data_IF_685818184161
#
_entry.id   IF_685818184161
#
_cell.length_a   1.000
_cell.length_b   1.000
_cell.length_c   1.000
_cell.angle_alpha   90.00
_cell.angle_beta   90.00
_cell.angle_gamma   90.00
#
_symmetry.space_group_name_H-M   'P 1'
#
loop_
_entity.id
_entity.type
_entity.pdbx_description
1 polymer ?
#
# COMPACT_ATOMS: atom_id res chain seq x y z
N UNK A 1 6.51 -10.61 -19.99
CA UNK A 1 5.60 -10.85 -18.55
C UNK A 1 5.91 -11.98 -18.45
N UNK A 2 5.76 -12.02 -17.29
CA UNK A 2 5.13 -13.83 -17.17
C UNK A 2 3.07 -13.63 -16.93
N UNK A 3 3.09 -14.68 -17.73
CA UNK A 3 1.90 -15.35 -17.58
C UNK A 3 1.53 -15.75 -16.71
N UNK A 4 1.24 -14.99 -15.39
CA UNK A 4 0.85 -15.23 -14.37
C UNK A 4 -0.28 -14.53 -13.48
N UNK A 5 -0.95 -15.27 -13.26
CA UNK A 5 -2.24 -14.12 -12.22
C UNK A 5 -1.83 -14.90 -10.75
N UNK A 6 -2.08 -13.92 -9.62
CA UNK A 6 -1.95 -14.24 -8.84
C UNK A 6 -3.40 -13.95 -7.79
N UNK A 7 -3.40 -15.00 -7.18
CA UNK A 7 -5.01 -15.06 -6.78
C UNK A 7 -4.92 -15.21 -5.33
N UNK A 8 -5.37 -14.74 -4.37
CA UNK A 8 -5.48 -14.51 -2.86
C UNK A 8 -6.98 -15.17 -2.45
N UNK A 9 -6.83 -16.18 -1.64
CA UNK A 9 -7.85 -17.22 -1.05
C UNK A 9 -8.45 -16.28 0.70
N UNK A 10 -9.67 -16.84 0.80
CA UNK A 10 -10.02 -16.74 2.29
C UNK A 10 -9.92 -18.26 2.79
N UNK A 11 -9.29 -17.97 3.59
CA UNK A 11 -9.53 -19.03 4.73
C UNK A 11 -11.15 -19.69 5.22
N UNK A 12 -11.65 -21.23 4.96
CA UNK A 12 -13.38 -21.37 4.76
C UNK A 12 -13.02 -22.42 5.38
N UNK A 13 -13.66 -22.81 6.58
CA UNK A 13 -13.98 -24.33 6.95
C UNK A 13 -15.52 -24.67 7.77
N UNK A 14 -16.17 -25.25 7.60
CA UNK A 14 -17.29 -25.74 8.45
C UNK A 14 -17.15 -27.24 8.95
N UNK A 15 -17.26 -27.05 10.62
CA UNK A 15 -16.72 -27.93 11.48
C UNK A 15 -15.36 -28.40 11.27
N UNK A 16 -15.61 -29.78 10.86
CA UNK A 16 -14.26 -30.42 10.98
C UNK A 16 -13.20 -30.15 9.01
N UNK A 17 -14.65 -29.60 7.84
CA UNK A 17 -14.03 -29.72 6.82
C UNK A 17 -14.05 -28.42 6.15
N UNK A 18 -12.18 -28.29 5.75
CA UNK A 18 -11.84 -27.28 5.55
C UNK A 18 -12.23 -27.31 3.94
N UNK A 19 -12.72 -26.20 2.98
CA UNK A 19 -13.20 -25.77 1.74
C UNK A 19 -11.54 -25.05 1.34
N UNK A 20 -11.62 -24.65 2.40
CA UNK A 20 -10.14 -23.71 1.41
C UNK A 20 -9.02 -22.77 3.25
N UNK A 21 -7.87 -23.30 2.81
CA UNK A 21 -6.83 -23.25 3.59
C UNK A 21 -6.30 -21.94 4.00
N UNK A 22 -7.30 -20.79 2.24
CA UNK A 22 -6.39 -19.92 2.28
C UNK A 22 -4.87 -19.59 1.78
N UNK A 23 -4.36 -18.62 1.54
CA UNK A 23 -3.38 -18.16 1.37
C UNK A 23 -2.75 -17.77 -0.05
N UNK A 24 -2.11 -17.99 -1.23
CA UNK A 24 -2.14 -17.94 -2.43
C UNK A 24 -1.88 -18.83 -3.06
N UNK A 25 -2.49 -18.60 -4.44
CA UNK A 25 -2.21 -19.54 -5.77
C UNK A 25 -1.98 -18.76 -6.69
N UNK A 26 -1.00 -19.19 -7.45
CA UNK A 26 -0.84 -18.06 -8.96
C UNK A 26 -0.98 -19.11 -10.34
N UNK A 27 -2.06 -18.86 -10.82
CA UNK A 27 -2.27 -19.51 -12.30
C UNK A 27 -0.85 -19.11 -13.31
N UNK A 28 -0.63 -19.86 -13.95
CA UNK A 28 1.03 -20.18 -14.74
C UNK A 28 -0.07 -19.98 -16.06
N UNK A 29 -0.60 -19.41 -17.15
CA UNK A 29 -0.67 -19.81 -18.34
C UNK A 29 0.15 -19.81 -19.51
N UNK A 30 -0.23 -19.97 -20.32
CA UNK A 30 0.39 -19.84 -21.65
C UNK A 30 -0.04 -18.91 -22.98
N UNK A 31 -1.15 -19.90 -23.63
CA UNK A 31 -2.14 -19.09 -24.36
C UNK A 31 -3.64 -19.61 -23.83
N UNK A 32 -4.47 -18.97 -23.08
CA UNK A 32 -5.61 -18.99 -22.64
C UNK A 32 -6.78 -19.47 -23.85
N UNK A 33 -6.77 -20.55 -24.05
CA UNK A 33 -7.34 -21.07 -25.31
C UNK A 33 -8.52 -22.43 -24.35
N UNK A 34 -9.97 -21.83 -24.74
CA UNK A 34 -10.63 -22.75 -24.64
C UNK A 34 -10.94 -24.19 -25.13
N UNK A 35 -10.03 -24.61 -26.07
CA UNK A 35 -9.66 -26.16 -26.39
C UNK A 35 -9.04 -26.86 -25.88
N UNK A 36 -8.06 -26.12 -25.14
CA UNK A 36 -6.80 -26.72 -24.82
C UNK A 36 -6.72 -26.72 -23.50
N UNK A 37 -6.65 -28.21 -22.64
CA UNK A 37 -7.06 -28.28 -21.39
C UNK A 37 -5.64 -28.28 -20.66
N UNK A 38 -4.00 -28.12 -21.30
CA UNK A 38 -3.06 -28.43 -20.59
C UNK A 38 -2.43 -27.16 -20.86
N UNK A 39 -3.30 -26.09 -21.28
CA UNK A 39 -2.48 -24.64 -20.94
C UNK A 39 -2.17 -23.63 -20.27
N UNK A 40 -2.51 -24.11 -18.78
CA UNK A 40 -2.36 -23.82 -17.74
C UNK A 40 -2.51 -24.51 -16.30
N UNK A 41 -1.48 -24.04 -15.37
CA UNK A 41 -1.62 -24.86 -13.98
C UNK A 41 -1.24 -24.09 -13.13
N UNK A 42 -1.41 -24.43 -11.76
CA UNK A 42 -1.51 -23.63 -10.64
C UNK A 42 -0.57 -24.19 -10.21
N UNK A 43 0.36 -23.03 -9.21
CA UNK A 43 1.44 -23.11 -8.90
C UNK A 43 1.24 -22.89 -7.36
N UNK A 44 1.80 -22.99 -6.12
CA UNK A 44 1.99 -22.96 -5.11
C UNK A 44 2.55 -22.33 -4.09
N UNK A 45 2.69 -21.92 -3.35
CA UNK A 45 3.62 -21.18 -2.18
C UNK A 45 4.55 -22.20 -1.43
N UNK A 46 6.00 -22.41 -1.71
CA UNK A 46 6.73 -23.06 -0.71
C UNK A 46 7.38 -22.77 0.59
N UNK A 47 7.39 -21.47 0.88
CA UNK A 47 7.57 -21.21 2.06
C UNK A 47 6.18 -20.41 2.46
N UNK A 48 4.87 -20.72 3.00
CA UNK A 48 3.77 -20.51 3.36
C UNK A 48 4.18 -19.99 5.04
N UNK A 49 5.57 -19.95 5.84
CA UNK A 49 6.02 -19.30 6.93
C UNK A 49 6.05 -17.88 6.95
N UNK A 50 6.58 -17.64 5.11
CA UNK A 50 6.72 -16.19 4.68
C UNK A 50 5.51 -15.25 4.79
N UNK A 51 4.67 -15.83 5.14
CA UNK A 51 3.39 -14.69 4.74
C UNK A 51 3.01 -14.27 5.74
N UNK A 52 2.44 -12.90 5.77
CA UNK A 52 2.11 -12.12 7.31
C UNK A 52 1.75 -12.45 8.11
N UNK A 53 2.61 -12.61 9.51
CA UNK A 53 2.50 -12.93 10.77
C UNK A 53 3.03 -14.53 10.85
N UNK A 54 3.65 -14.95 9.95
CA UNK A 54 4.43 -16.53 9.80
C UNK A 54 3.01 -17.14 9.94
N UNK A 55 1.92 -17.45 9.46
CA UNK A 55 0.55 -18.09 9.56
C UNK A 55 0.21 -18.29 7.81
N UNK A 56 0.35 -20.04 7.93
CA UNK A 56 0.18 -20.53 6.53
C UNK A 56 -1.61 -20.67 5.95
N UNK A 57 -2.28 -20.58 7.22
CA UNK A 57 -3.82 -20.72 6.78
C UNK A 57 -4.08 -19.27 6.81
N UNK A 58 -3.92 -18.50 6.85
CA UNK A 58 -4.47 -16.47 6.90
C UNK A 58 -5.16 -16.74 5.54
N UNK A 59 -6.58 -16.08 6.19
CA UNK A 59 -7.15 -15.35 4.66
C UNK A 59 -6.51 -14.37 4.40
N UNK A 60 -6.10 -14.42 3.03
CA UNK A 60 -5.41 -13.02 2.03
C UNK A 60 -7.17 -12.19 1.64
N UNK A 61 -6.89 -10.96 2.65
CA UNK A 61 -8.01 -9.80 2.07
C UNK A 61 -7.48 -8.84 0.78
N UNK A 62 -6.38 -8.70 0.54
CA UNK A 62 -5.57 -7.99 -0.31
C UNK A 62 -4.50 -8.14 -0.73
N UNK A 63 -4.29 -8.01 -1.91
CA UNK A 63 -2.85 -8.16 -2.77
C UNK A 63 -2.59 -7.27 -3.74
N UNK A 64 -1.26 -6.74 -3.85
CA UNK A 64 -1.17 -5.37 -5.07
C UNK A 64 0.77 -5.75 -5.32
N UNK A 65 0.73 -5.51 -6.42
CA UNK A 65 1.63 -5.22 -7.19
C UNK A 65 2.40 -3.40 -7.35
N UNK A 66 3.31 -3.51 -6.37
CA UNK A 66 3.88 -1.78 -6.62
C UNK A 66 5.05 -1.54 -8.05
N UNK A 67 4.85 -0.28 -8.06
CA UNK A 67 5.88 0.04 -9.46
C UNK A 67 7.26 -0.65 -9.20
N UNK A 68 7.78 -1.32 -8.18
CA UNK A 68 8.92 -1.96 -8.48
C UNK A 68 8.63 -3.51 -8.42
N UNK A 69 7.39 -3.90 -8.96
CA UNK A 69 7.24 -5.48 -8.75
C UNK A 69 7.50 -6.49 -7.36
N UNK A 70 7.43 -5.28 -6.63
CA UNK A 70 7.35 -5.81 -4.87
C UNK A 70 5.76 -6.44 -5.04
N UNK A 71 5.51 -7.62 -4.06
CA UNK A 71 4.40 -8.09 -4.07
C UNK A 71 3.96 -7.70 -2.74
N UNK A 72 2.75 -7.03 -2.20
CA UNK A 72 2.42 -6.73 -1.05
C UNK A 72 1.17 -7.05 -0.41
N UNK A 73 1.33 -8.11 0.33
CA UNK A 73 0.25 -8.92 0.66
C UNK A 73 -0.26 -8.37 2.18
N UNK A 74 -1.72 -8.31 2.00
CA UNK A 74 -2.07 -8.14 3.59
C UNK A 74 -3.26 -9.51 3.45
N UNK A 75 -3.50 -9.54 5.14
CA UNK A 75 -3.96 -11.01 5.17
C UNK A 75 -4.44 -10.17 6.78
N UNK A 76 -5.03 -11.47 7.63
CA UNK A 76 -5.93 -11.12 8.68
C UNK A 76 -4.86 -11.04 10.26
N UNK A 77 -3.57 -11.18 10.10
CA UNK A 77 -2.51 -11.18 10.96
C UNK A 77 -1.59 -10.28 10.49
N UNK A 78 -1.05 -9.07 9.51
CA UNK A 78 -0.72 -8.36 9.00
C UNK A 78 -0.31 -7.68 7.61
N UNK A 79 0.24 -7.21 7.36
CA UNK A 79 0.74 -6.79 5.91
C UNK A 79 2.89 -6.79 5.86
N UNK A 80 3.15 -7.90 4.74
CA UNK A 80 4.34 -7.92 4.05
C UNK A 80 4.43 -7.34 2.73
N UNK A 81 5.75 -7.20 2.49
CA UNK A 81 6.18 -6.91 1.33
C UNK A 81 7.29 -8.12 0.98
N UNK A 82 7.12 -8.50 -0.36
CA UNK A 82 8.19 -9.25 -0.89
C UNK A 82 8.98 -9.00 -1.87
N UNK A 83 10.04 -8.85 -2.00
CA UNK A 83 10.90 -7.47 -2.57
C UNK A 83 11.38 -9.00 -3.98
N UNK A 84 11.16 -9.99 -4.06
CA UNK A 84 10.64 -10.92 -5.11
C UNK A 84 10.10 -12.37 -5.07
N UNK A 85 10.46 -13.30 -5.62
CA UNK A 85 9.77 -14.49 -5.72
C UNK A 85 10.92 -15.56 -6.72
N UNK A 86 10.82 -16.46 -6.35
CA UNK A 86 11.68 -17.53 -7.25
C UNK A 86 10.74 -18.70 -7.70
N UNK A 87 11.08 -18.97 -9.07
CA UNK A 87 10.33 -20.31 -9.61
C UNK A 87 10.65 -21.20 -9.82
N UNK A 88 9.98 -22.36 -9.48
CA UNK A 88 10.55 -23.32 -9.26
C UNK A 88 9.31 -24.20 -10.32
N UNK A 89 11.00 -24.47 -11.91
CA UNK A 89 9.18 -25.11 -12.74
C UNK A 89 8.89 -26.84 -12.33
N UNK A 90 9.84 -27.13 -11.67
CA UNK A 90 9.63 -29.06 -11.60
C UNK A 90 9.01 -29.16 -10.84
N UNK A 91 8.78 -28.59 -9.52
CA UNK A 91 7.53 -28.24 -8.66
C UNK A 91 6.47 -27.76 -8.43
N UNK A 92 6.71 -26.82 -9.68
CA UNK A 92 5.30 -25.88 -9.68
C UNK A 92 5.22 -25.01 -8.31
N UNK A 93 6.72 -24.78 -8.15
CA UNK A 93 6.29 -23.41 -6.63
C UNK A 93 7.12 -22.18 -6.88
N UNK A 94 6.27 -21.36 -6.06
CA UNK A 94 6.53 -20.07 -6.24
C UNK A 94 7.39 -19.82 -4.70
N UNK A 95 8.69 -19.32 -4.77
CA UNK A 95 9.60 -19.15 -3.28
C UNK A 95 9.24 -17.58 -3.12
N UNK A 96 8.59 -16.83 -2.59
CA UNK A 96 8.59 -15.39 -1.54
C UNK A 96 10.08 -15.03 -0.82
N UNK A 97 10.56 -14.12 -1.59
CA UNK A 97 11.34 -13.10 -0.88
C UNK A 97 11.01 -12.27 0.38
N UNK A 98 10.49 -12.13 0.95
CA UNK A 98 10.09 -11.32 1.89
C UNK A 98 11.22 -9.89 2.19
N UNK A 99 10.88 -8.38 2.32
CA UNK A 99 11.19 -7.64 2.87
C UNK A 99 11.63 -8.17 4.52
N UNK A 100 13.07 -8.07 4.64
CA UNK A 100 13.57 -8.30 5.63
C UNK A 100 14.20 -7.11 6.62
N UNK A 101 14.19 -6.87 8.20
CA UNK A 101 15.12 -6.27 8.58
C UNK A 101 15.62 -6.67 9.87
N UNK A 102 17.27 -6.08 10.54
CA UNK A 102 17.79 -6.76 10.93
C UNK A 102 16.98 -6.42 12.82
N UNK A 103 17.21 -7.99 13.29
CA UNK A 103 16.92 -7.74 14.56
C UNK A 103 17.75 -6.96 15.97
N UNK A 104 17.52 -7.01 16.97
CA UNK A 104 18.21 -6.74 17.91
C UNK A 104 19.97 -7.57 17.82
N UNK A 105 19.58 -8.65 17.55
CA UNK A 105 20.81 -9.64 17.56
C UNK A 105 21.87 -9.94 15.92
N UNK A 106 21.21 -8.65 15.17
CA UNK A 106 21.47 -8.94 13.84
C UNK A 106 20.93 -9.64 13.13
N UNK A 107 20.31 -10.71 13.10
CA UNK A 107 19.87 -11.78 12.57
C UNK A 107 18.42 -10.55 11.46
N UNK A 108 18.52 -11.08 10.14
CA UNK A 108 17.59 -11.03 9.51
C UNK A 108 16.10 -11.55 9.75
N UNK A 109 14.91 -10.76 9.96
CA UNK A 109 14.07 -10.98 10.52
C UNK A 109 13.28 -10.53 9.11
N UNK A 110 11.41 -11.20 8.56
CA UNK A 110 10.59 -10.78 7.82
C UNK A 110 9.92 -9.43 8.82
N UNK A 111 9.98 -8.47 7.88
CA UNK A 111 9.24 -7.21 8.30
C UNK A 111 7.72 -6.94 8.23
N UNK A 112 6.82 -7.20 9.33
CA UNK A 112 5.36 -7.12 9.24
C UNK A 112 5.48 -5.45 9.65
N UNK A 113 4.33 -5.07 8.66
CA UNK A 113 3.87 -3.38 8.36
C UNK A 113 2.67 -3.12 9.30
N UNK A 114 2.60 -2.25 9.93
CA UNK A 114 1.46 -1.76 10.75
C UNK A 114 0.89 -2.85 11.51
N UNK A 115 2.03 -3.54 12.26
CA UNK A 115 1.76 -4.57 13.12
C UNK A 115 0.52 -4.19 14.43
N UNK A 116 0.38 -2.96 14.96
CA UNK A 116 -0.51 -2.51 15.78
C UNK A 116 -2.08 -2.18 15.16
N UNK A 117 -2.10 -2.56 13.88
CA UNK A 117 -3.37 -2.30 13.44
C UNK A 117 -4.04 -3.80 13.24
N UNK A 118 -5.36 -4.22 13.01
CA UNK A 118 -6.07 -5.31 13.15
C UNK A 118 -6.85 -5.35 11.91
N UNK A 119 -6.44 -6.19 10.74
CA UNK A 119 -7.71 -6.51 9.82
C UNK A 119 -8.61 -7.39 9.92
N UNK A 120 -9.37 -6.97 8.70
CA UNK A 120 -10.95 -7.80 8.30
C UNK A 120 -11.01 -7.87 7.34
N UNK A 121 -11.60 -8.70 6.80
CA UNK A 121 -12.72 -8.80 5.55
C UNK A 121 -13.13 -7.44 5.09
N UNK A 122 -12.64 -7.36 3.76
CA UNK A 122 -13.25 -5.76 3.14
C UNK A 122 -11.98 -4.82 3.38
N UNK A 123 -10.96 -4.71 4.23
CA UNK A 123 -9.56 -3.57 3.95
C UNK A 123 -8.86 -4.36 3.08
N UNK A 124 -8.33 -3.32 2.11
CA UNK A 124 -7.55 -3.79 1.05
C UNK A 124 -6.03 -2.65 1.17
N UNK A 125 -5.00 -3.09 0.10
CA UNK A 125 -4.19 -2.51 -0.37
C UNK A 125 -4.59 -1.62 -1.98
N UNK A 126 -3.95 -0.60 -1.68
CA UNK A 126 -3.78 0.60 -3.22
C UNK A 126 -2.08 0.75 -3.25
N UNK A 127 -2.09 0.82 -4.69
CA UNK A 127 -0.30 1.52 -5.10
C UNK A 127 -1.48 2.83 -5.72
N UNK A 128 -0.67 4.19 -5.43
CA UNK A 128 -0.73 5.10 -6.04
C UNK A 128 0.51 5.62 -6.91
N UNK A 129 -0.06 6.69 -7.86
CA UNK A 129 1.10 6.73 -9.01
C UNK A 129 2.09 7.22 -8.85
N UNK A 130 2.44 7.73 -6.80
CA UNK A 130 4.51 8.14 -6.72
C UNK A 130 4.23 6.31 -5.55
N UNK A 131 3.97 5.25 -6.10
CA UNK A 131 4.23 4.24 -5.57
C UNK A 131 4.05 4.01 -4.11
N UNK A 132 3.22 4.83 -3.30
CA UNK A 132 3.10 4.72 -1.80
C UNK A 132 2.05 3.47 -1.88
N UNK A 133 1.95 2.74 -0.74
CA UNK A 133 1.29 2.03 -0.29
C UNK A 133 -0.35 2.09 0.45
N UNK A 134 -1.26 2.71 0.35
CA UNK A 134 -2.70 3.15 0.64
C UNK A 134 -3.11 1.59 1.75
N UNK A 135 -3.29 1.85 2.89
CA UNK A 135 -3.44 0.48 3.42
C UNK A 135 -4.95 1.45 4.28
N UNK A 136 -6.03 0.50 3.15
CA UNK A 136 -7.55 0.99 3.71
C UNK A 136 -8.17 0.02 4.58
N UNK A 137 -8.78 0.53 6.19
CA UNK A 137 -9.55 -0.13 6.85
C UNK A 137 -10.84 0.31 7.39
N UNK A 138 -11.20 -0.88 8.38
CA UNK A 138 -12.37 0.45 9.11
C UNK A 138 -11.95 0.95 10.25
N UNK A 139 -10.96 1.23 10.41
CA UNK A 139 -10.06 1.91 11.63
C UNK A 139 -9.22 3.13 10.85
N UNK A 140 -9.96 3.70 9.54
CA UNK A 140 -9.25 4.85 9.04
C UNK A 140 -7.90 4.01 7.95
N UNK A 141 -7.10 5.28 7.53
CA UNK A 141 -6.28 4.58 6.19
C UNK A 141 -4.61 4.89 6.51
N UNK A 142 -4.04 4.39 6.86
CA UNK A 142 -2.57 4.82 6.47
C UNK A 142 -2.00 4.47 5.61
N UNK A 143 -0.73 5.32 5.23
CA UNK A 143 -0.12 5.44 3.81
C UNK A 143 1.53 5.12 4.25
N UNK A 144 2.46 4.01 3.97
CA UNK A 144 2.97 3.58 3.83
C UNK A 144 4.14 4.05 2.20
N UNK A 145 4.67 5.07 2.72
CA UNK A 145 5.96 6.20 1.02
C UNK A 145 6.95 5.01 0.71
N UNK A 146 7.00 5.29 -0.33
CA UNK A 146 7.79 4.16 -1.00
C UNK A 146 9.20 4.27 -0.56
N UNK A 147 9.59 5.83 0.41
CA UNK A 147 10.49 5.69 1.27
C UNK A 147 10.58 4.94 2.46
N UNK A 148 9.36 4.28 2.67
CA UNK A 148 8.97 3.06 4.01
C UNK A 148 8.24 3.94 5.01
N UNK A 149 8.51 5.13 4.77
CA UNK A 149 8.03 6.08 6.42
C UNK A 149 6.62 6.13 5.94
N UNK A 150 5.64 6.70 7.18
CA UNK A 150 4.21 6.96 6.82
C UNK A 150 3.75 8.24 6.89
N UNK A 151 2.89 8.29 6.34
CA UNK A 151 1.88 9.61 5.87
C UNK A 151 0.71 9.48 6.09
N UNK A 152 0.13 10.88 7.06
CA UNK A 152 0.93 12.13 7.19
C UNK A 152 1.66 11.88 8.81
N UNK A 153 1.55 11.31 9.28
CA UNK A 153 2.53 10.24 10.52
C UNK A 153 1.81 8.87 10.66
N UNK A 154 2.56 8.01 11.53
CA UNK A 154 2.28 6.83 11.90
C UNK A 154 1.07 6.64 12.01
N UNK A 155 0.12 7.99 12.83
CA UNK A 155 -1.33 7.72 13.62
C UNK A 155 -2.22 7.58 12.20
N UNK A 156 -2.06 7.52 11.22
CA UNK A 156 -2.80 7.33 9.69
C UNK A 156 -3.95 8.83 9.68
N UNK A 157 -4.50 8.61 8.79
CA UNK A 157 -5.80 9.42 8.70
C UNK A 157 -6.55 8.48 9.25
N UNK A 158 -7.53 9.45 10.60
CA UNK A 158 -8.93 9.09 11.05
C UNK A 158 -9.83 10.18 11.15
N UNK A 159 -11.13 9.72 11.56
CA UNK A 159 -12.39 11.13 12.04
C UNK A 159 -11.82 12.01 12.89
N UNK A 160 -10.73 11.89 14.01
CA UNK A 160 -10.14 12.69 15.03
C UNK A 160 -8.91 13.86 14.08
N UNK A 161 -8.27 13.67 13.22
CA UNK A 161 -7.18 14.20 12.40
C UNK A 161 -7.17 14.65 11.17
N UNK A 162 -8.48 14.11 10.72
CA UNK A 162 -8.41 14.42 9.07
C UNK A 162 -9.31 15.02 8.06
N UNK A 163 -10.61 15.03 9.16
CA UNK A 163 -11.61 15.19 8.94
C UNK A 163 -12.59 14.38 8.04
N UNK A 164 -12.45 13.20 7.87
CA UNK A 164 -12.60 11.77 7.16
C UNK A 164 -14.24 11.83 8.41
N UNK A 165 -14.95 11.28 7.11
CA UNK A 165 -16.46 11.06 7.47
C UNK A 165 -16.47 10.11 8.64
N UNK A 166 -15.79 9.04 7.99
CA UNK A 166 -15.84 7.61 9.04
C UNK A 166 -14.67 6.99 9.10
N UNK A 167 -14.38 6.59 10.39
CA UNK A 167 -13.05 5.27 10.18
C UNK A 167 -13.77 4.29 9.43
N UNK A 168 -14.83 3.56 8.84
CA UNK A 168 -15.22 3.02 8.11
C UNK A 168 -15.08 3.54 6.83
N UNK A 169 -13.41 2.55 6.15
CA UNK A 169 -13.17 3.05 4.74
C UNK A 169 -13.23 1.65 3.99
N UNK A 170 -14.32 1.76 2.56
CA UNK A 170 -14.05 0.57 1.55
C UNK A 170 -13.32 0.11 0.19
N UNK A 171 -13.12 1.76 0.21
CA UNK A 171 -11.90 1.82 -1.51
C UNK A 171 -11.56 3.66 -1.26
N UNK A 172 -10.15 3.75 -2.21
CA UNK A 172 -10.30 4.89 -2.35
C UNK A 172 -9.60 4.67 -4.00
N UNK A 173 -10.03 5.97 -4.64
CA UNK A 173 -9.75 6.61 -6.26
C UNK A 173 -8.71 7.53 -5.85
N UNK A 174 -7.88 7.42 -7.05
CA UNK A 174 -7.07 8.54 -7.11
C UNK A 174 -6.97 9.40 -8.17
N UNK A 175 -7.40 10.82 -8.70
CA UNK A 175 -6.99 11.57 -9.19
C UNK A 175 -5.95 12.42 -9.41
N UNK A 176 -5.05 11.87 -9.59
CA UNK A 176 -3.45 12.11 -9.94
C UNK A 176 -3.47 13.49 -10.40
N UNK A 177 -4.09 14.22 -11.54
CA UNK A 177 -3.79 15.15 -11.93
C UNK A 177 -4.06 16.08 -10.92
N UNK A 178 -5.62 16.37 -10.46
CA UNK A 178 -5.30 17.23 -9.00
C UNK A 178 -4.80 17.03 -7.72
N UNK A 179 -4.60 16.30 -7.73
CA UNK A 179 -3.72 15.26 -6.36
C UNK A 179 -4.72 15.01 -5.28
N UNK A 180 -6.25 14.31 -6.02
CA UNK A 180 -6.90 14.48 -4.65
C UNK A 180 -7.39 12.22 -4.45
N UNK A 181 -7.66 12.43 -3.69
CA UNK A 181 -7.71 10.90 -3.18
C UNK A 181 -9.54 11.17 -3.09
N UNK A 182 -10.40 10.06 -3.46
CA UNK A 182 -11.64 10.02 -2.69
C UNK A 182 -11.80 9.14 -2.22
N UNK A 183 -12.28 8.71 -1.35
CA UNK A 183 -12.55 7.69 -0.12
C UNK A 183 -13.73 7.47 0.19
N UNK A 184 -14.42 6.17 -0.27
CA UNK A 184 -15.22 5.46 -0.18
C UNK A 184 -16.14 5.34 1.41
N UNK A 185 -16.66 6.32 2.06
CA UNK A 185 -16.92 5.34 3.88
C UNK A 185 -18.17 4.94 3.63
N UNK A 186 -18.47 4.49 4.74
CA UNK A 186 -19.66 4.27 5.53
C UNK A 186 -20.66 5.11 5.51
N UNK A 187 -20.51 6.73 5.32
CA UNK A 187 -21.05 7.59 5.96
C UNK A 187 -21.54 8.72 4.09
N UNK A 188 -20.80 8.14 3.00
CA UNK A 188 -20.69 8.99 2.31
C UNK A 188 -19.14 9.10 1.66
N UNK A 189 -18.90 9.58 0.92
CA UNK A 189 -17.64 9.96 0.30
C UNK A 189 -16.88 11.58 0.46
N UNK A 190 -15.58 10.95 1.24
CA UNK A 190 -14.26 12.38 1.50
C UNK A 190 -13.95 12.26 0.37
N UNK A 191 -13.17 13.55 0.53
CA UNK A 191 -12.12 13.73 -0.91
C UNK A 191 -11.01 14.29 0.34
N UNK A 192 -9.75 14.21 -0.13
CA UNK A 192 -8.70 14.10 0.75
C UNK A 192 -7.48 15.17 -0.59
N UNK A 193 -7.39 16.05 0.07
CA UNK A 193 -5.64 16.43 -1.30
C UNK A 193 -4.70 16.28 -0.52
N UNK A 194 -4.13 14.90 -1.60
CA UNK A 194 -3.25 14.69 -1.24
C UNK A 194 -1.56 15.58 -2.20
N UNK A 195 -0.50 15.15 -1.20
CA UNK A 195 0.24 15.69 -2.04
C UNK A 195 1.30 14.80 -2.84
N UNK A 196 0.35 13.76 -3.53
CA UNK A 196 1.13 12.87 -4.60
C UNK A 196 0.80 13.01 -6.19
N UNK A 197 0.15 14.28 -6.25
CA UNK A 197 0.04 14.29 -7.94
C UNK A 197 1.05 14.39 -8.84
N UNK A 198 0.45 13.67 -9.94
CA UNK A 198 1.71 13.42 -10.97
C UNK A 198 1.53 15.16 -11.49
N UNK A 199 2.95 15.02 -11.42
CA UNK A 199 3.88 16.73 -11.54
C UNK A 199 3.31 17.73 -12.36
N UNK A 200 2.94 19.31 -11.52
CA UNK A 200 2.54 20.24 -12.15
C UNK A 200 2.69 20.37 -13.76
N UNK A 201 2.01 20.17 -14.58
CA UNK A 201 2.65 20.57 -15.85
C UNK A 201 3.28 21.73 -15.79
N UNK A 202 4.14 21.66 -16.56
CA UNK A 202 5.58 22.55 -16.48
C UNK A 202 4.89 24.47 -16.70
N UNK A 203 4.10 24.33 -16.69
CA UNK A 203 2.98 26.04 -16.92
C UNK A 203 2.44 26.33 -15.89
N UNK A 204 2.60 26.13 -14.66
CA UNK A 204 2.10 26.36 -13.37
C UNK A 204 3.54 25.79 -12.63
N UNK A 205 4.22 27.84 -12.28
CA UNK A 205 5.19 28.27 -11.31
C UNK A 205 4.55 27.98 -9.71
N UNK A 206 6.20 27.33 -9.25
CA UNK A 206 5.59 27.37 -7.50
C UNK A 206 5.23 28.68 -7.10
N UNK A 207 4.47 28.86 -6.38
CA UNK A 207 4.23 30.09 -5.50
C UNK A 207 3.58 29.98 -4.09
N UNK A 208 4.37 30.83 -3.24
CA UNK A 208 3.82 31.45 -2.13
C UNK A 208 2.69 32.13 -1.31
N UNK A 209 1.63 31.73 -0.41
CA UNK A 209 1.25 32.60 -0.07
C UNK A 209 0.60 32.26 1.22
N UNK A 210 0.07 33.42 2.37
CA UNK A 210 0.26 35.27 1.79
C UNK A 210 1.78 35.72 1.36
N UNK A 211 1.79 36.77 0.56
CA UNK A 211 2.84 37.23 0.38
C UNK A 211 2.57 38.55 0.02
N UNK A 212 3.25 39.78 0.82
CA UNK A 212 3.38 39.10 2.06
C UNK A 212 2.84 38.42 2.86
N UNK A 213 3.27 38.16 4.02
CA UNK A 213 3.22 37.51 5.02
C UNK A 213 3.23 38.40 6.22
N UNK A 214 1.89 38.69 6.88
CA UNK A 214 1.99 39.51 7.99
C UNK A 214 1.44 39.31 9.35
N UNK A 215 2.48 39.13 10.71
CA UNK A 215 2.22 38.92 11.81
C UNK A 215 1.62 39.59 12.58
N UNK A 216 0.10 39.44 13.40
CA UNK A 216 -0.28 38.48 13.48
C UNK A 216 -1.71 38.22 12.57
N UNK A 217 -1.67 38.82 11.57
CA UNK A 217 -3.07 38.76 10.39
C UNK A 217 -2.80 37.35 9.79
N UNK A 218 -1.94 36.92 9.44
CA UNK A 218 -1.51 35.49 9.28
C UNK A 218 -0.36 34.53 9.90
N UNK A 219 -1.62 33.52 9.97
CA UNK A 219 -1.13 32.30 10.66
C UNK A 219 -0.34 31.08 10.13
N UNK A 220 -0.51 31.05 9.25
CA UNK A 220 0.40 30.29 8.33
C UNK A 220 0.65 30.61 6.99
N UNK A 221 1.99 30.29 6.62
CA UNK A 221 2.84 30.17 4.74
C UNK A 221 1.84 28.71 4.19
N UNK A 222 1.27 28.92 2.67
CA UNK A 222 0.91 27.95 1.91
C UNK A 222 2.02 27.79 0.83
N UNK A 223 2.90 26.83 0.38
CA UNK A 223 3.84 26.65 -1.00
C UNK A 223 2.89 25.81 -1.76
N UNK A 224 2.41 26.34 -2.73
CA UNK A 224 1.92 25.31 -3.72
C UNK A 224 2.73 25.19 -4.99
N UNK A 225 2.11 23.98 -6.15
CA UNK A 225 2.51 24.17 -7.39
C UNK A 225 4.20 23.03 -7.15
N UNK A 226 4.45 22.83 -5.97
CA UNK A 226 5.49 21.90 -5.74
C UNK A 226 5.58 20.58 -6.42
N UNK A 227 6.55 19.97 -7.38
CA UNK A 227 6.50 18.55 -7.82
C UNK A 227 6.56 17.60 -6.56
N UNK A 228 6.25 16.50 -6.85
CA UNK A 228 5.62 15.73 -5.69
C UNK A 228 7.14 15.03 -5.64
N UNK A 229 7.69 14.93 -4.36
CA UNK A 229 8.74 14.48 -3.69
C UNK A 229 10.05 15.39 -3.48
N UNK A 230 9.69 16.75 -3.97
CA UNK A 230 10.44 18.14 -3.74
C UNK A 230 11.25 18.15 -2.56
N UNK A 231 12.26 19.04 -2.37
CA UNK A 231 12.89 18.65 -0.93
C UNK A 231 12.58 20.73 -0.60
N UNK A 232 11.75 20.94 -0.12
CA UNK A 232 11.57 22.30 0.59
C UNK A 232 12.17 22.73 1.68
N UNK A 233 13.33 23.37 1.67
CA UNK A 233 14.20 24.04 2.39
C UNK A 233 13.87 25.40 2.38
N UNK A 234 13.57 26.40 3.50
CA UNK A 234 13.38 28.02 3.67
C UNK A 234 14.87 28.30 4.58
N UNK A 235 15.01 29.26 4.41
CA UNK A 235 15.84 29.64 4.78
C UNK A 235 16.16 31.18 5.06
N UNK A 236 16.92 32.16 6.09
CA UNK A 236 16.94 33.48 6.16
C UNK A 236 17.79 33.88 4.92
N UNK A 237 17.83 35.85 5.06
CA UNK A 237 18.73 35.85 4.05
C UNK A 237 20.32 35.54 3.94
N UNK A 238 20.60 35.41 5.15
CA UNK A 238 21.88 34.76 6.30
C UNK A 238 22.14 33.47 5.09
N UNK A 239 21.44 32.65 4.59
CA UNK A 239 21.94 31.46 4.55
C UNK A 239 21.60 29.96 6.08
N UNK A 240 20.69 30.49 7.16
CA UNK A 240 20.37 29.72 8.17
C UNK A 240 19.51 28.97 7.68
N UNK A 241 19.15 27.78 7.85
CA UNK A 241 17.99 27.01 7.61
C UNK A 241 17.10 26.89 9.21
N UNK A 242 15.89 27.26 8.52
CA UNK A 242 14.59 27.29 9.09
C UNK A 242 14.02 26.42 9.67
N UNK A 243 13.99 25.49 8.33
CA UNK A 243 13.01 24.53 7.56
C UNK A 243 13.29 23.47 6.55
#
# INVERSE_FOLDING_TARGET
QSNRVWIGFAYDALENTIYSNGGIKILEYTNLNFSAVDDSSWLTISNPDAMPGGSQDASVLSIAFDKMNHLWILNEKGIRSFEGYKYNRLNKTITLDPFNVLDQDGNEIPYDFLSHISYTKGNKIRVDSQNNKWVITHQGIWVILESTKYWPSANGLNTENSGLLSNIVYDVAFDNDKGLAYLATDKGISILQIPFSDNPTKKKSMYISPNPFIMPDDERVIIKNVPSGSIIKIMTITGNLIK
#
